data_IF_430900112637
#
_entry.id   IF_430900112637
#
_cell.length_a   1.000
_cell.length_b   1.000
_cell.length_c   1.000
_cell.angle_alpha   90.00
_cell.angle_beta   90.00
_cell.angle_gamma   90.00
#
_symmetry.space_group_name_H-M   'P 1'
#
loop_
_entity.id
_entity.type
_entity.pdbx_description
1 polymer ?
#
# COMPACT_ATOMS: atom_id res chain seq x y z
N UNK A 1 -10.15 -20.40 8.13
CA UNK A 1 -8.97 -19.07 8.43
C UNK A 1 -8.74 -17.86 8.96
N UNK A 2 -8.16 -18.01 10.05
CA UNK A 2 -8.00 -16.87 10.96
C UNK A 2 -7.13 -15.90 10.50
N UNK A 3 -7.27 -14.30 11.31
CA UNK A 3 -6.51 -13.37 10.86
C UNK A 3 -5.39 -13.61 10.86
N UNK A 4 -4.55 -14.38 11.29
CA UNK A 4 -2.65 -15.07 11.21
C UNK A 4 -2.59 -15.66 10.16
N UNK A 5 -3.49 -16.36 9.27
CA UNK A 5 -3.27 -16.80 7.74
C UNK A 5 -3.56 -15.73 6.68
N UNK A 6 -3.97 -14.87 6.38
CA UNK A 6 -3.83 -13.98 5.93
C UNK A 6 -2.72 -12.49 5.61
N UNK A 7 -2.11 -12.46 7.10
CA UNK A 7 -0.85 -11.65 7.35
C UNK A 7 0.36 -13.00 6.74
N UNK A 8 0.06 -13.96 7.22
CA UNK A 8 0.95 -14.76 5.98
C UNK A 8 0.95 -14.75 4.67
N UNK A 9 -0.18 -15.10 3.80
CA UNK A 9 -0.47 -14.89 2.88
C UNK A 9 0.22 -13.43 2.17
N UNK A 10 0.14 -12.18 2.87
CA UNK A 10 0.44 -10.96 2.58
C UNK A 10 2.18 -11.11 2.61
N UNK A 11 2.65 -11.55 3.79
CA UNK A 11 4.37 -11.44 4.29
C UNK A 11 4.84 -12.09 2.52
N UNK A 12 4.54 -13.42 2.54
CA UNK A 12 5.30 -14.12 1.28
C UNK A 12 4.79 -13.35 0.53
N UNK A 13 4.12 -12.57 -0.31
CA UNK A 13 4.11 -11.98 -1.46
C UNK A 13 4.98 -10.86 -1.41
N UNK A 14 5.54 -10.64 -0.47
CA UNK A 14 6.11 -9.19 -0.09
C UNK A 14 7.24 -9.66 0.11
N UNK A 15 7.80 -10.22 0.84
CA UNK A 15 9.25 -11.29 0.09
C UNK A 15 9.57 -11.84 -1.19
N UNK A 16 8.68 -12.27 -1.61
CA UNK A 16 8.92 -12.75 -3.43
C UNK A 16 9.21 -11.33 -4.04
N UNK A 17 8.43 -10.03 -3.62
CA UNK A 17 9.03 -8.57 -4.11
C UNK A 17 10.23 -8.29 -3.67
N UNK A 18 10.75 -9.35 -2.65
CA UNK A 18 12.28 -8.58 -1.96
C UNK A 18 12.07 -7.94 -0.99
N UNK A 19 11.10 -7.65 -0.17
CA UNK A 19 10.86 -7.35 0.98
C UNK A 19 11.82 -7.75 2.13
N UNK A 20 12.49 -7.46 3.07
CA UNK A 20 13.07 -8.22 4.54
C UNK A 20 11.88 -9.08 4.89
N UNK A 21 11.90 -10.01 5.55
CA UNK A 21 10.98 -10.82 6.42
C UNK A 21 10.36 -10.05 7.60
N UNK A 22 10.69 -9.39 8.15
CA UNK A 22 10.23 -8.43 9.19
C UNK A 22 9.91 -6.78 8.55
N UNK A 23 10.05 -6.74 8.16
CA UNK A 23 9.12 -5.41 6.66
C UNK A 23 8.20 -6.24 6.21
N UNK A 24 8.03 -7.10 5.53
CA UNK A 24 6.76 -7.82 5.03
C UNK A 24 6.13 -7.99 5.96
N UNK A 25 6.38 -9.06 6.87
CA UNK A 25 5.39 -8.81 8.33
C UNK A 25 4.66 -7.35 8.83
N UNK A 26 5.69 -6.50 8.81
CA UNK A 26 4.93 -5.10 9.19
C UNK A 26 4.19 -4.44 8.13
N UNK A 27 4.76 -4.72 6.92
CA UNK A 27 3.79 -3.96 6.12
C UNK A 27 2.69 -5.01 5.78
N UNK A 28 2.38 -6.42 5.67
CA UNK A 28 1.43 -7.11 5.77
C UNK A 28 0.71 -6.83 6.92
N UNK A 29 0.75 -6.24 7.90
CA UNK A 29 -0.55 -5.69 8.90
C UNK A 29 -1.02 -4.15 8.89
N UNK A 30 -0.07 -3.73 8.17
CA UNK A 30 -1.10 -2.52 7.33
C UNK A 30 -1.40 -3.15 6.29
N UNK A 31 -1.30 -3.55 5.89
CA UNK A 31 -2.12 -3.90 4.44
C UNK A 31 -3.74 -4.50 4.97
N UNK A 32 -3.83 -5.18 6.06
CA UNK A 32 -5.19 -5.75 6.24
C UNK A 32 -5.60 -4.59 6.80
N UNK A 33 -5.00 -3.51 7.29
CA UNK A 33 -5.80 -2.38 8.06
C UNK A 33 -6.43 -1.68 7.38
N UNK A 34 -6.11 -1.30 6.02
CA UNK A 34 -6.52 -0.64 4.90
C UNK A 34 -7.96 -0.13 5.30
N UNK A 35 -8.14 1.13 4.70
CA UNK A 35 -9.68 2.01 4.11
C UNK A 35 -10.58 0.51 3.66
N UNK A 36 -11.61 0.51 3.65
CA UNK A 36 -12.41 -0.51 3.03
C UNK A 36 -12.58 -0.25 1.30
N UNK A 37 -12.42 1.00 1.00
CA UNK A 37 -12.46 1.10 -0.32
C UNK A 37 -11.64 0.58 -1.10
N UNK A 38 -10.07 0.14 -0.34
CA UNK A 38 -8.87 -0.28 -1.01
C UNK A 38 -8.86 -1.77 -0.88
N UNK A 39 -9.50 -2.47 0.03
CA UNK A 39 -9.86 -3.63 0.53
C UNK A 39 -9.61 -4.37 -1.31
N UNK A 40 -10.55 -4.35 -1.97
CA UNK A 40 -10.70 -4.95 -3.48
C UNK A 40 -8.89 -4.63 -4.05
N UNK A 41 -8.35 -3.46 -4.14
CA UNK A 41 -7.11 -3.07 -4.61
C UNK A 41 -6.22 -4.26 -3.85
N UNK A 42 -5.93 -4.26 -2.84
CA UNK A 42 -5.33 -5.40 -1.84
C UNK A 42 -5.15 -6.65 -2.41
N UNK A 43 -6.30 -6.91 -2.44
CA UNK A 43 -7.23 -8.19 -2.96
C UNK A 43 -6.19 -8.66 -4.66
N UNK A 44 -6.56 -7.97 -5.25
CA UNK A 44 -6.17 -7.40 -6.91
C UNK A 44 -4.83 -7.98 -6.99
N UNK A 45 -3.86 -7.14 -5.93
CA UNK A 45 -2.29 -6.80 -5.75
C UNK A 45 -1.85 -8.22 -5.50
N UNK A 46 -3.03 -9.78 -4.84
CA UNK A 46 -2.01 -10.58 -4.53
C UNK A 46 -2.53 -11.52 -5.74
N UNK A 47 -3.09 -11.16 -6.55
CA UNK A 47 -3.45 -12.46 -7.74
C UNK A 47 -2.67 -11.58 -8.81
N UNK A 48 -1.60 -10.66 -8.56
CA UNK A 48 -0.46 -9.93 -9.49
C UNK A 48 -1.47 -8.75 -10.52
N UNK A 49 -2.41 -8.44 -10.12
CA UNK A 49 -3.67 -7.18 -10.81
C UNK A 49 -3.33 -5.74 -10.04
N UNK A 50 -2.59 -5.19 -10.41
CA UNK A 50 -2.32 -3.85 -10.12
C UNK A 50 -3.48 -2.54 -10.59
N UNK A 51 -4.36 -2.70 -10.19
CA UNK A 51 -5.25 -1.52 -10.52
C UNK A 51 -5.29 -0.35 -9.99
N UNK A 52 -5.40 0.89 -10.50
CA UNK A 52 -4.71 1.98 -10.25
C UNK A 52 -6.25 2.64 -9.64
N UNK A 53 -6.19 3.62 -8.63
CA UNK A 53 -6.95 4.54 -7.71
C UNK A 53 -6.62 5.43 -7.07
N UNK A 54 -7.17 6.81 -7.50
CA UNK A 54 -7.26 7.99 -7.16
C UNK A 54 -7.85 8.39 -5.87
N UNK A 55 -6.87 9.47 -5.14
CA UNK A 55 -7.74 9.83 -4.12
C UNK A 55 -6.95 11.28 -3.75
N UNK A 56 -7.68 12.45 -3.56
CA UNK A 56 -6.94 13.46 -3.31
C UNK A 56 -5.95 14.36 -4.18
N UNK A 57 -6.47 13.97 -5.23
CA UNK A 57 -5.01 14.17 -6.50
C UNK A 57 -4.14 13.62 -6.83
N UNK A 58 -3.92 12.55 -5.71
CA UNK A 58 -2.78 11.18 -5.92
C UNK A 58 -3.00 10.44 -6.66
N UNK A 59 -2.73 9.09 -7.39
CA UNK A 59 -3.38 7.99 -7.83
C UNK A 59 -2.00 6.86 -7.32
N UNK A 60 -2.21 5.73 -7.21
CA UNK A 60 -0.91 4.06 -6.73
C UNK A 60 -0.48 4.42 -8.10
N UNK A 61 -0.53 4.34 -8.99
CA UNK A 61 -0.08 4.58 -10.62
C UNK A 61 1.13 5.70 -10.40
N UNK A 62 0.53 6.82 -10.20
CA UNK A 62 1.20 8.00 -10.04
C UNK A 62 2.19 8.33 -8.86
N UNK A 63 1.97 7.46 -7.78
CA UNK A 63 2.93 7.51 -6.67
C UNK A 63 4.02 6.75 -6.84
N UNK A 64 3.67 5.23 -7.49
CA UNK A 64 4.59 4.80 -7.58
C UNK A 64 5.85 5.65 -9.22
N UNK A 65 5.34 5.66 -9.52
CA UNK A 65 5.94 7.09 -10.81
C UNK A 65 7.05 7.86 -10.34
N UNK A 66 6.31 8.61 -9.92
CA UNK A 66 7.02 9.86 -9.34
C UNK A 66 7.61 9.92 -8.04
N UNK A 67 7.31 8.85 -7.30
CA UNK A 67 7.75 9.11 -6.14
C UNK A 67 9.21 7.22 -5.77
N UNK A 68 8.84 6.42 -7.02
CA UNK A 68 9.34 5.16 -7.26
C UNK A 68 9.20 4.43 -6.11
N UNK A 69 7.82 4.37 -5.53
CA UNK A 69 7.42 3.49 -4.77
C UNK A 69 7.02 2.35 -5.71
N UNK A 70 6.80 1.18 -4.90
CA UNK A 70 6.55 -0.25 -4.95
C UNK A 70 4.78 0.01 -4.88
N UNK A 71 4.48 -1.05 -5.54
CA UNK A 71 2.26 -1.11 -5.37
C UNK A 71 2.25 -0.87 -4.16
N UNK A 72 2.48 -2.00 -3.10
CA UNK A 72 1.48 -1.73 -1.79
C UNK A 72 2.21 -0.66 -0.98
N UNK A 73 3.41 -0.01 -1.06
CA UNK A 73 3.73 1.29 -0.48
C UNK A 73 2.96 2.41 -0.74
N UNK A 74 2.79 2.66 -2.40
CA UNK A 74 1.96 3.59 -2.75
C UNK A 74 0.69 3.48 -2.16
N UNK A 75 0.19 2.25 -2.43
CA UNK A 75 -1.64 2.13 -1.75
C UNK A 75 -1.57 2.49 -0.67
N UNK A 76 -0.72 2.02 0.89
CA UNK A 76 -0.62 2.47 1.59
C UNK A 76 -0.62 3.89 1.88
N UNK A 77 0.03 4.60 0.96
CA UNK A 77 0.16 5.77 1.25
C UNK A 77 -1.41 6.53 -0.03
N UNK A 78 -2.34 5.59 -0.05
CA UNK A 78 -3.54 6.18 -0.72
C UNK A 78 -4.40 5.91 0.68
N UNK A 79 -4.05 4.71 1.08
CA UNK A 79 -4.44 4.48 2.75
C UNK A 79 -4.30 5.72 3.39
N UNK A 80 -3.07 6.28 3.10
CA UNK A 80 -2.97 7.38 4.93
C UNK A 80 -3.34 8.75 4.19
N UNK A 81 -3.78 9.05 2.78
CA UNK A 81 -4.34 10.11 2.39
C UNK A 81 -5.93 10.36 2.35
N UNK A 82 -6.25 9.12 2.61
CA UNK A 82 -7.87 9.03 2.77
C UNK A 82 -7.76 8.84 4.54
N UNK A 83 -7.51 8.65 5.22
CA UNK A 83 -7.67 8.15 6.81
C UNK A 83 -7.06 10.38 7.72
N UNK A 84 -5.89 10.29 6.93
CA UNK A 84 -5.56 11.62 7.77
C UNK A 84 -4.68 12.69 5.97
N UNK A 85 -5.44 13.22 4.95
CA UNK A 85 -4.87 13.67 3.91
C UNK A 85 -4.29 15.29 4.29
N UNK A 86 -4.41 15.88 5.58
CA UNK A 86 -3.84 17.14 6.30
C UNK A 86 -1.89 16.38 5.78
N UNK A 87 -1.54 15.93 6.89
CA UNK A 87 -0.32 15.21 7.24
C UNK A 87 0.03 14.09 6.06
N UNK A 88 -0.92 13.65 5.53
CA UNK A 88 0.03 12.91 3.99
C UNK A 88 0.37 13.81 3.60
N UNK A 89 -0.19 14.80 2.86
CA UNK A 89 -0.08 15.96 1.37
C UNK A 89 1.12 16.99 1.87
N UNK A 90 1.04 17.58 3.33
CA UNK A 90 2.32 17.73 4.19
C UNK A 90 3.92 16.67 3.63
N UNK A 91 3.81 15.50 4.02
CA UNK A 91 4.41 14.86 4.05
C UNK A 91 5.04 14.84 2.38
N UNK A 92 3.87 14.11 1.46
CA UNK A 92 4.44 13.62 -0.15
C UNK A 92 4.97 15.54 -0.80
N UNK A 93 4.39 16.56 -0.40
CA UNK A 93 5.27 17.42 -0.49
C UNK A 93 5.88 17.72 -0.18
N UNK A 94 7.12 18.01 0.53
CA UNK A 94 8.36 17.71 1.41
C UNK A 94 9.29 17.51 0.84
N UNK A 95 8.90 16.33 -0.32
CA UNK A 95 10.19 15.55 -0.61
C UNK A 95 9.79 16.05 -2.55
N UNK A 96 9.08 16.86 -2.54
CA UNK A 96 9.31 17.84 -4.00
C UNK A 96 10.41 18.90 -3.73
N UNK A 97 11.58 18.91 -4.53
CA UNK A 97 12.50 19.63 -4.17
C UNK A 97 13.31 20.01 -6.28
#
# INVERSE_FOLDING_TARGET
MTQTDYTDIFAKKLIEQGYQSKMAEMVAKELMNVDNSLSMHVVSWLKDECEDFESHGYSITGLMKERNMTYPAALLTIDWLIKDPESAKKSLTRGIK
#
